data_IF_282612913937
#
_entry.id   IF_282612913937
#
_cell.length_a   1.000
_cell.length_b   1.000
_cell.length_c   1.000
_cell.angle_alpha   90.00
_cell.angle_beta   90.00
_cell.angle_gamma   90.00
#
_symmetry.space_group_name_H-M   'P 1'
#
loop_
_entity.id
_entity.type
_entity.pdbx_description
1 polymer ?
#
# COMPACT_ATOMS: atom_id res chain seq x y z
N UNK A 1 -13.75 -26.12 -7.85
CA UNK A 1 -12.25 -26.63 -7.77
C UNK A 1 -11.35 -25.59 -9.05
N UNK A 2 -10.40 -24.64 -8.44
CA UNK A 2 -9.54 -24.68 -9.40
C UNK A 2 -8.28 -24.68 -8.54
N UNK A 3 -7.36 -25.55 -8.42
CA UNK A 3 -6.17 -26.35 -7.58
C UNK A 3 -4.92 -25.45 -8.97
N UNK A 4 -4.50 -24.31 -8.98
CA UNK A 4 -3.57 -23.99 -9.47
C UNK A 4 -2.44 -22.76 -8.54
N UNK A 5 -2.57 -23.81 -7.30
CA UNK A 5 -1.22 -23.29 -6.28
C UNK A 5 -0.19 -24.07 -7.46
N UNK A 6 0.42 -22.78 -7.78
CA UNK A 6 2.05 -23.50 -7.83
C UNK A 6 2.65 -23.26 -6.55
N UNK A 7 3.69 -24.89 -6.33
CA UNK A 7 4.19 -24.48 -5.26
C UNK A 7 5.09 -23.55 -4.57
N UNK A 8 5.00 -22.96 -3.48
CA UNK A 8 5.82 -21.98 -3.30
C UNK A 8 7.36 -22.27 -3.05
N UNK A 9 7.75 -21.71 -3.99
CA UNK A 9 9.75 -22.16 -3.97
C UNK A 9 10.31 -21.48 -2.56
N UNK A 10 10.12 -22.57 -1.58
CA UNK A 10 11.08 -22.21 -0.28
C UNK A 10 12.27 -22.76 -0.58
N UNK A 11 12.82 -22.08 -1.75
CA UNK A 11 14.44 -22.73 -2.16
C UNK A 11 15.47 -21.58 -1.70
N UNK A 12 14.59 -20.42 -1.52
CA UNK A 12 14.81 -18.83 -0.58
C UNK A 12 15.53 -19.00 0.77
N UNK A 13 14.80 -20.02 1.49
CA UNK A 13 15.56 -20.40 3.16
C UNK A 13 16.76 -20.58 2.67
N UNK A 14 17.40 -21.01 2.14
CA UNK A 14 18.81 -21.51 2.26
C UNK A 14 19.65 -20.32 1.32
N UNK A 15 19.15 -18.77 0.96
CA UNK A 15 19.89 -18.24 0.46
C UNK A 15 20.89 -17.47 1.55
N UNK A 16 21.83 -16.75 1.23
CA UNK A 16 22.30 -15.60 2.39
C UNK A 16 21.40 -14.84 2.45
N UNK A 17 21.81 -14.07 3.91
CA UNK A 17 21.12 -12.96 4.10
C UNK A 17 21.67 -11.78 3.97
N UNK A 18 20.32 -11.02 3.22
CA UNK A 18 21.23 -8.92 3.54
C UNK A 18 20.60 -8.70 4.01
N UNK A 19 21.06 -7.46 4.46
CA UNK A 19 20.95 -6.25 5.62
C UNK A 19 19.93 -5.57 5.29
N UNK A 20 18.93 -5.31 5.41
CA UNK A 20 18.64 -3.75 4.45
C UNK A 20 17.65 -2.68 6.24
N UNK A 21 18.37 -1.49 6.29
CA UNK A 21 18.62 -0.50 6.80
C UNK A 21 17.65 0.39 6.46
N UNK A 22 16.42 0.49 7.74
CA UNK A 22 15.58 1.44 7.31
C UNK A 22 15.33 2.12 8.40
N UNK A 23 14.56 3.49 7.92
CA UNK A 23 14.65 4.71 8.89
C UNK A 23 15.49 5.40 8.70
N UNK A 24 15.44 6.43 9.22
CA UNK A 24 16.55 7.92 9.84
C UNK A 24 17.48 7.75 10.48
N UNK A 25 18.73 8.26 10.33
CA UNK A 25 19.58 7.29 11.36
C UNK A 25 19.40 7.36 13.28
N UNK A 26 18.85 8.27 13.61
CA UNK A 26 17.94 8.01 14.76
C UNK A 26 17.18 7.15 14.98
N UNK A 27 16.36 6.35 13.86
CA UNK A 27 15.49 5.66 14.18
C UNK A 27 15.52 4.57 13.22
N UNK A 28 16.98 4.31 13.02
CA UNK A 28 16.84 3.08 11.86
C UNK A 28 16.71 1.86 12.38
N UNK A 29 15.87 0.86 12.11
CA UNK A 29 16.00 -0.51 12.14
C UNK A 29 16.67 -1.37 10.94
N UNK A 30 17.35 -2.56 11.67
CA UNK A 30 17.99 -3.26 10.82
C UNK A 30 17.47 -4.45 10.20
N UNK A 31 16.96 -4.70 9.55
CA UNK A 31 16.19 -5.99 9.30
C UNK A 31 17.25 -7.29 8.29
N UNK A 32 16.73 -8.31 8.84
CA UNK A 32 17.85 -9.28 7.65
C UNK A 32 16.43 -10.19 6.99
N UNK A 33 16.92 -10.57 5.84
CA UNK A 33 15.84 -11.02 4.84
C UNK A 33 16.97 -11.88 3.85
N UNK A 34 16.49 -13.27 3.22
CA UNK A 34 16.69 -13.81 2.57
C UNK A 34 16.87 -13.19 1.23
N UNK A 35 17.92 -13.38 0.31
CA UNK A 35 18.40 -12.73 -0.77
C UNK A 35 17.44 -13.10 -1.64
N UNK A 36 17.37 -14.50 -1.99
CA UNK A 36 16.45 -15.32 -2.86
C UNK A 36 15.29 -14.73 -2.91
N UNK A 37 14.84 -14.11 -1.69
CA UNK A 37 13.43 -14.06 -1.22
C UNK A 37 12.84 -12.48 -1.46
N UNK A 38 13.87 -11.65 -1.48
CA UNK A 38 13.55 -10.11 -1.74
C UNK A 38 13.63 -10.08 -3.02
N UNK A 39 15.03 -10.51 -3.98
CA UNK A 39 15.76 -10.07 -4.77
C UNK A 39 14.33 -10.96 -6.24
N UNK A 40 14.12 -12.37 -5.80
CA UNK A 40 13.21 -12.82 -6.55
C UNK A 40 11.53 -12.08 -6.77
N UNK A 41 11.41 -10.99 -5.73
CA UNK A 41 9.94 -10.34 -5.77
C UNK A 41 10.57 -9.05 -6.23
N UNK A 42 11.24 -8.23 -5.85
CA UNK A 42 11.42 -6.76 -6.50
C UNK A 42 13.29 -6.56 -7.26
N UNK A 43 12.90 -6.40 -8.38
CA UNK A 43 13.65 -5.72 -9.52
C UNK A 43 14.94 -4.90 -8.71
N UNK A 44 14.23 -3.85 -7.58
CA UNK A 44 15.33 -3.04 -7.01
C UNK A 44 16.39 -3.72 -6.61
N UNK A 45 15.89 -4.77 -5.48
CA UNK A 45 16.74 -5.56 -4.74
C UNK A 45 17.59 -6.54 -5.91
N UNK A 46 17.18 -6.78 -7.01
CA UNK A 46 17.68 -7.61 -7.54
C UNK A 46 19.00 -7.15 -8.68
N UNK A 47 18.60 -5.50 -8.68
CA UNK A 47 19.61 -5.42 -9.39
C UNK A 47 20.58 -4.33 -8.37
N UNK A 48 20.63 -4.20 -7.28
CA UNK A 48 21.00 -3.31 -5.98
C UNK A 48 21.97 -4.49 -5.30
N UNK A 49 21.91 -5.62 -5.72
CA UNK A 49 22.43 -6.77 -5.17
C UNK A 49 23.51 -7.49 -6.14
N UNK A 50 23.08 -7.19 -7.40
CA UNK A 50 24.28 -8.21 -8.60
C UNK A 50 25.98 -8.02 -8.08
N UNK A 51 26.48 -9.06 -7.94
CA UNK A 51 27.62 -8.65 -7.23
C UNK A 51 28.59 -7.59 -9.11
N UNK A 52 29.53 -6.83 -8.24
CA UNK A 52 30.65 -6.16 -8.96
C UNK A 52 30.12 -5.14 -9.75
N UNK A 53 28.48 -4.91 -9.44
CA UNK A 53 27.95 -3.58 -10.21
C UNK A 53 27.83 -2.27 -9.08
N UNK A 54 27.82 -2.84 -7.54
CA UNK A 54 26.89 -1.85 -6.66
C UNK A 54 27.96 -2.07 -5.58
N UNK A 55 28.19 -1.07 -4.34
CA UNK A 55 28.54 -1.62 -2.70
C UNK A 55 28.10 -2.24 -2.48
N UNK A 56 26.98 -2.49 -2.55
CA UNK A 56 25.65 -2.77 -2.09
C UNK A 56 25.49 -4.73 -2.31
N UNK A 57 25.90 -5.42 -3.30
CA UNK A 57 26.25 -6.38 -3.85
C UNK A 57 27.50 -6.87 -3.28
N UNK A 58 28.41 -6.31 -2.96
CA UNK A 58 29.26 -6.72 -2.37
C UNK A 58 29.46 -6.84 -0.60
N UNK A 59 28.90 -6.03 -0.06
CA UNK A 59 28.68 -5.28 1.64
C UNK A 59 26.75 -5.94 2.03
N UNK A 60 26.39 -6.49 0.79
CA UNK A 60 24.86 -7.19 1.12
C UNK A 60 24.15 -6.25 2.07
N UNK A 61 24.41 -5.11 2.54
CA UNK A 61 23.75 -3.60 3.03
C UNK A 61 22.88 -2.58 2.17
N UNK A 62 21.80 -2.96 2.29
CA UNK A 62 20.95 -2.53 1.66
C UNK A 62 20.49 -1.01 3.24
N UNK A 63 20.36 0.49 2.35
CA UNK A 63 19.97 1.28 3.01
C UNK A 63 18.52 2.52 2.41
N UNK A 64 17.35 2.24 3.23
CA UNK A 64 16.38 3.19 3.22
C UNK A 64 16.05 3.91 3.94
N UNK A 65 16.69 5.00 4.00
CA UNK A 65 16.81 6.08 5.30
C UNK A 65 15.59 6.96 4.98
N UNK A 66 14.64 6.88 4.00
CA UNK A 66 13.40 7.76 4.50
C UNK A 66 12.50 7.12 4.51
N UNK A 67 12.36 5.71 4.17
CA UNK A 67 11.45 4.68 4.98
C UNK A 67 11.33 4.35 5.91
N UNK A 68 10.08 4.57 5.68
CA UNK A 68 8.90 4.04 7.86
C UNK A 68 9.38 2.32 7.91
N UNK A 69 10.43 1.90 9.13
CA UNK A 69 10.59 0.49 9.30
C UNK A 69 9.40 -0.55 9.96
N UNK A 70 8.08 0.04 10.21
CA UNK A 70 7.16 -0.37 10.40
C UNK A 70 6.46 -0.77 8.75
N UNK A 71 5.97 0.40 7.96
CA UNK A 71 5.64 -0.03 6.97
C UNK A 71 6.94 -1.26 6.03
N UNK A 72 8.19 -1.21 6.33
CA UNK A 72 8.72 -2.15 5.48
C UNK A 72 8.67 -3.06 6.21
N UNK A 73 7.95 -3.17 7.38
CA UNK A 73 8.25 -4.80 8.73
C UNK A 73 6.89 -5.33 7.80
N UNK A 74 5.51 -4.71 7.66
CA UNK A 74 4.87 -4.87 6.65
C UNK A 74 4.96 -5.22 5.40
N UNK A 75 5.59 -5.31 4.55
CA UNK A 75 6.33 -5.33 3.41
C UNK A 75 6.78 -6.37 3.64
N UNK A 76 7.85 -7.04 4.29
CA UNK A 76 8.25 -8.49 4.62
C UNK A 76 7.04 -9.31 5.02
N UNK A 77 6.19 -8.60 5.89
CA UNK A 77 5.51 -10.29 6.19
C UNK A 77 5.09 -10.59 5.05
N UNK A 78 4.26 -9.67 4.37
CA UNK A 78 3.93 -10.30 3.32
C UNK A 78 4.32 -11.27 2.18
N UNK A 79 5.98 -10.51 1.93
CA UNK A 79 6.79 -11.51 1.35
C UNK A 79 6.97 -12.54 1.85
N UNK A 80 7.17 -13.00 3.00
CA UNK A 80 7.32 -14.83 4.10
C UNK A 80 5.93 -15.07 4.04
N UNK A 81 5.23 -14.75 3.71
CA UNK A 81 3.23 -15.32 4.06
C UNK A 81 2.41 -14.38 3.35
N UNK A 82 2.28 -14.24 1.74
CA UNK A 82 1.41 -13.95 0.87
C UNK A 82 -0.03 -14.52 1.05
N UNK A 83 -0.06 -15.62 2.09
CA UNK A 83 -1.00 -16.14 2.25
C UNK A 83 -1.66 -15.54 3.59
N UNK A 84 -1.52 -14.81 3.94
CA UNK A 84 -2.01 -14.26 5.19
C UNK A 84 -2.74 -12.67 4.89
N UNK A 85 -4.09 -12.35 4.43
CA UNK A 85 -4.48 -11.35 4.62
C UNK A 85 -4.35 -10.53 5.12
N UNK A 86 -4.25 -8.99 5.09
CA UNK A 86 -3.64 -7.90 5.98
C UNK A 86 -4.38 -7.52 7.03
N UNK A 87 -5.57 -7.95 6.89
CA UNK A 87 -6.59 -7.69 8.20
C UNK A 87 -6.64 -8.81 9.44
N UNK A 88 -6.00 -10.02 8.66
CA UNK A 88 -5.68 -11.11 9.84
C UNK A 88 -4.63 -10.89 10.89
N UNK A 89 -3.88 -10.33 10.34
CA UNK A 89 -2.64 -9.44 10.77
C UNK A 89 -3.08 -8.55 11.57
N UNK A 90 -4.14 -7.80 11.48
CA UNK A 90 -4.84 -6.32 11.91
C UNK A 90 -5.70 -7.21 13.24
N UNK A 91 -6.53 -7.92 12.88
CA UNK A 91 -7.70 -7.99 13.53
C UNK A 91 -7.15 -8.86 15.18
N UNK A 92 -5.62 -9.20 15.26
CA UNK A 92 -5.21 -9.33 16.56
C UNK A 92 -4.01 -7.91 16.99
N UNK A 93 -4.50 -6.77 16.55
CA UNK A 93 -3.57 -5.87 17.10
C UNK A 93 -4.41 -4.84 17.48
N UNK A 94 -5.39 -4.74 17.46
CA UNK A 94 -6.74 -3.21 18.35
C UNK A 94 -6.06 -2.24 17.48
N UNK A 95 -5.77 -2.51 16.12
CA UNK A 95 -5.62 -1.20 15.53
C UNK A 95 -6.82 -0.18 14.75
N UNK A 96 -6.91 0.54 14.59
CA UNK A 96 -8.55 0.70 13.92
C UNK A 96 -8.65 0.85 12.46
N UNK A 97 -9.58 0.31 11.67
CA UNK A 97 -9.66 0.32 10.39
C UNK A 97 -8.90 1.49 9.48
N UNK A 98 -9.07 2.66 9.73
CA UNK A 98 -8.80 3.89 8.84
C UNK A 98 -6.62 3.45 8.78
N UNK A 99 -6.26 3.46 10.09
CA UNK A 99 -4.94 3.52 10.04
C UNK A 99 -4.32 2.36 9.74
N UNK A 100 -5.25 0.84 9.32
CA UNK A 100 -4.99 -0.18 8.77
C UNK A 100 -5.05 0.08 7.04
N UNK A 101 -6.23 0.93 6.62
CA UNK A 101 -6.17 1.27 5.03
C UNK A 101 -4.84 2.23 4.98
N UNK A 102 -4.41 3.65 5.58
CA UNK A 102 -3.68 4.53 5.74
C UNK A 102 -1.46 3.41 5.53
N UNK A 103 -2.02 2.66 5.77
CA UNK A 103 -0.61 1.57 6.43
C UNK A 103 -0.60 0.50 4.79
N UNK A 104 -1.76 -0.08 4.62
CA UNK A 104 -2.02 -0.50 2.98
C UNK A 104 -1.66 0.42 1.88
N UNK A 105 -1.70 1.38 1.95
CA UNK A 105 -1.15 2.72 1.07
C UNK A 105 0.02 2.72 1.13
N UNK A 106 0.57 2.69 2.26
CA UNK A 106 2.12 3.46 2.29
C UNK A 106 3.08 2.09 2.19
N UNK A 107 2.37 0.67 2.11
CA UNK A 107 2.88 -0.52 1.54
C UNK A 107 2.80 -0.38 0.07
N UNK A 108 1.71 -0.18 -0.41
CA UNK A 108 1.62 -0.04 -2.22
C UNK A 108 2.43 0.93 -2.58
N UNK A 109 2.81 1.85 -1.85
CA UNK A 109 3.95 3.39 -2.44
C UNK A 109 5.61 2.39 -2.49
N UNK A 110 5.71 1.81 -0.68
CA UNK A 110 6.85 1.17 -1.14
C UNK A 110 6.77 0.26 -2.14
N UNK A 111 6.34 -0.79 -2.25
CA UNK A 111 6.42 -1.54 -3.28
C UNK A 111 6.78 -1.08 -4.39
N UNK A 112 5.57 0.36 -4.95
CA UNK A 112 5.92 0.64 -6.24
C UNK A 112 7.27 1.61 -6.38
N UNK A 113 8.05 1.84 -5.32
CA UNK A 113 9.28 2.57 -5.21
C UNK A 113 10.30 1.36 -5.16
N UNK A 114 9.91 -0.01 -5.09
CA UNK A 114 10.91 -1.26 -4.67
C UNK A 114 10.97 -1.78 -5.45
N UNK A 115 9.80 -1.11 -7.26
CA UNK A 115 9.87 -2.04 -8.25
C UNK A 115 9.33 -3.82 -8.18
N UNK A 116 8.61 -4.14 -7.16
CA UNK A 116 7.74 -5.01 -6.87
C UNK A 116 6.16 -4.73 -7.49
N UNK A 117 6.24 -5.07 -8.61
CA UNK A 117 4.72 -4.75 -9.07
C UNK A 117 3.99 -6.29 -8.49
N UNK A 118 4.13 -7.66 -8.65
CA UNK A 118 3.15 -8.44 -7.80
C UNK A 118 2.26 -7.92 -6.33
N UNK A 119 3.75 -7.22 -5.63
CA UNK A 119 3.06 -6.64 -4.19
C UNK A 119 2.15 -5.79 -4.31
N UNK A 120 2.65 -4.78 -5.06
CA UNK A 120 2.29 -3.31 -5.01
C UNK A 120 0.94 -4.03 -6.21
N UNK A 121 0.32 -5.05 -6.48
CA UNK A 121 -0.77 -5.12 -7.30
C UNK A 121 -1.68 -5.69 -6.23
N UNK A 122 -1.16 -6.63 -5.07
CA UNK A 122 -1.57 -7.21 -4.14
C UNK A 122 -2.49 -5.82 -3.23
N UNK A 123 -1.56 -5.43 -3.03
CA UNK A 123 -1.56 -4.49 -2.05
C UNK A 123 -2.51 -3.70 -2.59
N UNK A 124 -2.52 -2.93 -3.76
CA UNK A 124 -4.16 -2.75 -4.31
C UNK A 124 -5.62 -3.92 -3.99
N UNK A 125 -5.30 -4.75 -4.39
CA UNK A 125 -6.43 -5.55 -3.97
C UNK A 125 -6.92 -5.70 -2.75
N UNK A 126 -6.14 -5.39 -1.45
CA UNK A 126 -6.26 -5.18 -0.41
C UNK A 126 -6.71 -3.86 0.28
N UNK A 127 -6.33 -3.15 -0.49
CA UNK A 127 -7.48 -1.41 -0.24
C UNK A 127 -8.43 -2.04 -0.61
N UNK A 128 -8.89 -2.28 -1.55
CA UNK A 128 -10.30 -2.75 -2.46
C UNK A 128 -11.36 -3.45 -2.06
N UNK A 129 -10.32 -4.55 -0.74
CA UNK A 129 -10.86 -5.50 0.00
C UNK A 129 -11.76 -4.82 1.26
N UNK A 130 -10.68 -3.75 2.09
CA UNK A 130 -10.63 -3.39 2.83
C UNK A 130 -11.87 -2.53 3.18
N UNK A 131 -12.32 -1.47 2.12
CA UNK A 131 -13.63 -0.45 1.09
C UNK A 131 -14.92 -1.60 1.07
N UNK A 132 -14.57 -2.63 1.14
CA UNK A 132 -15.86 -3.72 0.52
C UNK A 132 -16.90 -3.92 1.90
N UNK A 133 -18.13 -3.74 1.59
CA UNK A 133 -18.95 -4.47 3.08
C UNK A 133 -18.42 -5.79 3.21
N UNK A 134 -18.53 -5.68 5.05
CA UNK A 134 -18.73 -7.06 5.53
C UNK A 134 -17.01 -7.23 5.72
N UNK A 135 -16.29 -6.74 5.18
CA UNK A 135 -14.82 -7.63 5.66
C UNK A 135 -14.51 -8.07 6.77
N UNK A 136 -15.56 -7.58 7.89
CA UNK A 136 -15.19 -7.96 9.15
C UNK A 136 -16.09 -8.74 9.43
N UNK A 137 -16.06 -10.34 10.23
CA UNK A 137 -16.86 -11.19 10.56
C UNK A 137 -17.65 -10.46 11.64
N UNK A 138 -18.84 -10.51 11.55
CA UNK A 138 -19.82 -10.27 13.10
C UNK A 138 -19.90 -8.21 13.09
N UNK A 139 -19.32 -7.73 11.82
CA UNK A 139 -19.69 -6.29 11.88
C UNK A 139 -20.78 -6.31 10.97
N UNK A 140 -21.57 -5.42 11.84
CA UNK A 140 -22.98 -5.02 10.88
C UNK A 140 -21.98 -4.21 9.33
N UNK A 141 -23.56 -4.67 8.50
CA UNK A 141 -22.77 -3.94 6.97
C UNK A 141 -23.14 -2.67 7.42
N UNK A 142 -21.82 -1.72 8.14
CA UNK A 142 -21.18 -0.74 8.29
C UNK A 142 -21.11 0.54 6.59
N UNK A 143 -21.38 1.84 6.79
CA UNK A 143 -20.86 2.46 6.03
C UNK A 143 -19.22 1.74 5.03
N UNK A 144 -18.99 2.04 4.02
CA UNK A 144 -18.00 1.36 3.14
C UNK A 144 -16.94 2.61 3.67
N UNK A 145 -15.62 2.17 4.07
CA UNK A 145 -14.52 3.17 4.31
C UNK A 145 -13.99 4.24 3.65
N UNK A 146 -14.30 5.14 3.78
CA UNK A 146 -13.48 6.38 3.11
C UNK A 146 -12.74 7.14 3.44
N UNK A 147 -11.33 6.88 2.82
CA UNK A 147 -10.55 6.95 2.84
C UNK A 147 -9.57 8.25 3.94
N UNK A 148 -9.25 8.46 4.29
CA UNK A 148 -8.40 9.33 5.38
C UNK A 148 -8.00 10.48 4.50
N UNK A 149 -7.43 11.51 4.93
CA UNK A 149 -6.74 12.46 4.35
C UNK A 149 -5.02 12.20 4.38
N UNK A 150 -4.91 11.58 5.42
CA UNK A 150 -3.05 10.67 5.53
C UNK A 150 -3.40 9.93 4.39
N UNK A 151 -4.15 8.84 3.60
CA UNK A 151 -4.27 7.92 2.56
C UNK A 151 -3.91 8.54 1.57
N UNK A 152 -5.02 9.88 1.29
CA UNK A 152 -5.52 10.30 0.30
C UNK A 152 -3.82 11.13 -0.35
N UNK A 153 -3.02 11.51 0.37
CA UNK A 153 -1.52 12.05 0.61
C UNK A 153 -0.68 11.18 0.37
N UNK A 154 -0.90 9.48 0.79
CA UNK A 154 0.61 9.07 1.31
C UNK A 154 0.17 8.51 -0.66
N UNK A 155 -1.24 8.29 -1.02
CA UNK A 155 -1.46 7.93 -2.75
C UNK A 155 -0.32 8.81 -3.67
N UNK A 156 -1.14 9.90 -3.26
CA UNK A 156 -0.52 10.62 -4.56
C UNK A 156 0.47 11.63 -4.35
N UNK A 157 1.16 11.58 -2.79
CA UNK A 157 3.09 12.18 -3.10
C UNK A 157 3.61 10.63 -3.62
N UNK A 158 3.02 9.36 -3.29
CA UNK A 158 3.80 8.48 -3.19
C UNK A 158 3.90 7.49 -5.04
N UNK A 159 2.86 8.44 -5.46
CA UNK A 159 2.64 7.61 -6.92
C UNK A 159 2.46 8.38 -8.18
N UNK A 160 2.73 8.31 -9.68
CA UNK A 160 2.25 9.35 -10.52
C UNK A 160 1.23 9.26 -11.22
N UNK A 161 1.45 10.22 -11.72
CA UNK A 161 -0.29 10.63 -12.31
C UNK A 161 -0.58 9.18 -13.29
N UNK A 162 -1.93 8.90 -13.11
CA UNK A 162 -2.62 7.94 -14.10
C UNK A 162 -2.57 6.43 -12.86
N UNK A 163 -1.70 6.63 -11.79
CA UNK A 163 -1.67 5.42 -11.39
C UNK A 163 -3.34 4.54 -11.07
N UNK A 164 -3.52 3.35 -10.97
CA UNK A 164 -4.02 3.32 -10.80
C UNK A 164 -5.09 3.09 -9.06
N UNK A 165 -4.33 3.35 -8.26
CA UNK A 165 -4.24 3.48 -6.89
C UNK A 165 -5.36 4.50 -6.52
N UNK A 166 -4.94 6.11 -7.08
CA UNK A 166 -5.22 7.15 -7.52
C UNK A 166 -7.30 7.23 -7.77
N UNK A 167 -7.21 6.61 -8.48
CA UNK A 167 -8.59 6.15 -9.60
C UNK A 167 -9.21 5.48 -8.09
N UNK A 168 -8.85 4.43 -7.62
CA UNK A 168 -9.21 3.52 -6.88
C UNK A 168 -9.79 4.57 -5.21
N UNK A 169 -8.90 5.49 -4.90
CA UNK A 169 -9.63 6.46 -3.83
C UNK A 169 -11.00 7.44 -4.56
N UNK A 170 -10.44 7.77 -5.41
CA UNK A 170 -11.25 8.72 -6.08
C UNK A 170 -12.92 8.27 -6.57
N UNK A 171 -12.33 6.85 -6.50
CA UNK A 171 -14.05 5.84 -7.15
C UNK A 171 -14.57 5.96 -5.66
N UNK A 172 -14.01 5.23 -4.41
CA UNK A 172 -14.39 5.34 -3.25
C UNK A 172 -15.73 6.28 -2.66
N UNK A 173 -14.75 7.64 -3.28
CA UNK A 173 -15.84 8.73 -2.68
C UNK A 173 -17.27 9.25 -3.24
N UNK A 174 -16.81 8.85 -4.89
CA UNK A 174 -17.75 8.94 -5.78
C UNK A 174 -18.72 7.82 -5.65
N UNK A 175 -18.41 6.72 -5.65
CA UNK A 175 -19.71 5.53 -4.88
C UNK A 175 -20.06 5.60 -3.55
N UNK A 176 -19.17 6.09 -2.75
CA UNK A 176 -19.72 5.66 -1.06
C UNK A 176 -19.73 7.68 -0.58
N UNK A 177 -19.15 8.17 -0.92
CA UNK A 177 -19.41 9.57 -0.58
C UNK A 177 -20.40 9.70 0.01
N UNK A 178 -20.38 11.06 0.87
CA UNK A 178 -21.51 11.51 1.76
C UNK A 178 -21.49 13.17 1.82
N UNK A 179 -22.44 13.73 2.35
CA UNK A 179 -22.25 14.72 2.64
C UNK A 179 -21.42 14.83 4.29
N UNK A 180 -21.30 14.03 5.05
CA UNK A 180 -20.52 14.00 6.46
C UNK A 180 -19.30 13.92 5.82
N UNK A 181 -18.41 13.18 4.88
CA UNK A 181 -17.45 12.78 4.50
C UNK A 181 -16.78 13.72 3.71
N UNK A 182 -17.54 14.73 2.64
CA UNK A 182 -17.62 15.72 1.74
C UNK A 182 -17.08 16.83 2.86
N UNK A 183 -17.72 16.73 4.02
CA UNK A 183 -17.60 18.34 4.55
C UNK A 183 -16.65 18.39 5.48
N UNK A 184 -15.92 16.62 6.00
CA UNK A 184 -15.00 16.67 6.72
C UNK A 184 -13.80 16.49 5.71
N UNK A 185 -13.97 16.26 4.34
CA UNK A 185 -12.41 16.40 3.25
C UNK A 185 -11.95 18.43 3.06
N UNK A 186 -13.33 18.84 2.52
CA UNK A 186 -13.42 19.91 3.10
C UNK A 186 -12.78 21.07 4.17
N UNK A 187 -13.20 20.57 4.98
CA UNK A 187 -12.76 21.11 6.66
C UNK A 187 -11.02 21.25 6.72
N UNK A 188 -10.75 20.00 5.62
CA UNK A 188 -8.91 19.40 6.01
C UNK A 188 -8.80 21.27 5.65
N UNK A 189 -7.12 21.88 6.24
CA UNK A 189 -6.47 22.85 5.57
C UNK A 189 -6.17 22.76 4.06
N UNK A 190 -5.80 23.43 3.01
CA UNK A 190 -5.91 23.21 1.94
C UNK A 190 -4.17 22.88 1.24
N UNK A 191 -3.70 23.42 2.42
CA UNK A 191 -2.16 22.67 2.29
C UNK A 191 -1.88 21.33 2.73
N UNK A 192 -2.99 20.35 3.24
CA UNK A 192 -2.78 19.04 3.69
C UNK A 192 -3.44 18.09 2.49
N UNK A 193 -4.28 18.39 1.90
CA UNK A 193 -4.58 18.14 0.48
C UNK A 193 -3.88 18.05 -0.75
N UNK A 194 -3.67 16.84 -1.60
CA UNK A 194 -3.17 16.33 -2.68
C UNK A 194 -4.28 17.85 -3.68
N UNK A 195 -3.92 18.77 -4.51
CA UNK A 195 -4.98 19.43 -5.27
C UNK A 195 -4.91 18.61 -6.90
N UNK A 196 -4.53 17.84 -7.34
CA UNK A 196 -4.21 16.38 -8.22
C UNK A 196 -5.48 15.82 -7.91
N UNK A 197 -5.61 15.61 -6.59
CA UNK A 197 -6.59 14.74 -5.77
C UNK A 197 -8.09 15.41 -6.08
N UNK A 198 -7.96 16.69 -5.34
CA UNK A 198 -9.69 17.46 -5.70
C UNK A 198 -9.98 17.42 -6.89
N UNK A 199 -9.10 17.75 -8.14
CA UNK A 199 -9.41 17.92 -9.50
C UNK A 199 -9.81 16.63 -10.32
N UNK A 200 -9.32 15.43 -9.78
CA UNK A 200 -9.92 13.91 -9.88
C UNK A 200 -11.18 13.63 -9.32
N UNK A 201 -11.33 14.28 -8.19
CA UNK A 201 -12.11 13.62 -7.52
C UNK A 201 -13.68 15.18 -8.26
N UNK A 202 -13.37 16.05 -8.67
CA UNK A 202 -14.25 17.07 -8.92
C UNK A 202 -14.83 16.14 -10.76
N UNK A 203 -13.78 16.00 -11.16
CA UNK A 203 -14.06 15.47 -12.80
C UNK A 203 -14.73 13.84 -12.55
N UNK A 204 -14.63 13.17 -11.90
CA UNK A 204 -15.54 12.02 -11.20
C UNK A 204 -16.87 12.73 -10.91
N UNK A 205 -16.85 13.20 -9.83
CA UNK A 205 -18.11 13.51 -9.70
C UNK A 205 -19.00 14.14 -10.51
N UNK A 206 -18.48 15.47 -11.56
CA UNK A 206 -19.42 15.69 -12.66
C UNK A 206 -19.68 14.82 -13.60
N UNK A 207 -18.79 13.51 -14.43
CA UNK A 207 -18.77 12.12 -14.87
C UNK A 207 -19.85 11.84 -14.63
N UNK A 208 -20.13 11.38 -12.94
CA UNK A 208 -21.56 10.26 -12.62
C UNK A 208 -22.47 11.02 -11.99
N UNK A 209 -22.61 12.77 -11.85
CA UNK A 209 -23.44 13.24 -11.51
C UNK A 209 -24.88 13.26 -12.74
N UNK A 210 -25.93 12.71 -11.86
CA UNK A 210 -27.17 12.77 -12.96
C UNK A 210 -27.27 14.22 -13.52
N UNK A 211 -27.73 14.42 -14.74
CA UNK A 211 -27.92 15.77 -15.42
C UNK A 211 -29.41 15.94 -14.45
N UNK A 212 -29.44 17.31 -14.03
CA UNK A 212 -30.91 17.63 -14.04
C UNK A 212 -31.58 17.43 -15.15
N UNK A 213 -32.77 16.84 -14.61
CA UNK A 213 -33.96 16.64 -16.05
C UNK A 213 -33.96 18.24 -16.44
N UNK A 214 -33.93 18.45 -17.64
CA UNK A 214 -34.46 19.56 -17.82
C UNK A 214 -35.77 20.36 -17.90
N UNK A 215 -35.79 21.03 -17.38
CA UNK A 215 -36.64 22.13 -17.11
C UNK A 215 -37.24 23.09 -17.83
#
# INVERSE_FOLDING_TARGET
MNSDTQPYDTSFVTSPLVKVLVGSEQDQIQFQVHEGLISHQSDFFANALKPDRWAEGDSKVIKLPNEDPEVFHMYLAHLYRPDIAIAAVIARADIPLGQVFVKTCKVYVLAAMLMDEPTKNNFRHEMARLTAPNVLPGANAGPSLIPTTEAIVSIYTGTVDGDPARNLLVNLFTEHGNATNGAALIAEPADNLPQAFLKDLMASLLANRRPSKEV
#
